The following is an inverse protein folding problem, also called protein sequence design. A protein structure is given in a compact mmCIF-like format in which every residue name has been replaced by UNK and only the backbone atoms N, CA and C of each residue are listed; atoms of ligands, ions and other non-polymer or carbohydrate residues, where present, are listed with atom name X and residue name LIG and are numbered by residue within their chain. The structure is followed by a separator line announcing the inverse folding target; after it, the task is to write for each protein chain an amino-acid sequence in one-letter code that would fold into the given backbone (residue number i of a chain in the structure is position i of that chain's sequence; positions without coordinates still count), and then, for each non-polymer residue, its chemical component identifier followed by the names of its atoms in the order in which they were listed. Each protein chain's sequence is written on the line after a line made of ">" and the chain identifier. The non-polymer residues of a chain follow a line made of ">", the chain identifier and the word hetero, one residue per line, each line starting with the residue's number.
data_IF_146258158584
#
_entry.id   IF_146258158584
#
_cell.length_a   1.000
_cell.length_b   1.000
_cell.length_c   1.000
_cell.angle_alpha   90.00
_cell.angle_beta   90.00
_cell.angle_gamma   90.00
#
_symmetry.space_group_name_H-M   'P 1'
#
loop_
_entity.id
_entity.type
_entity.pdbx_description
1 polymer ?
#
# COMPACT_ATOMS: atom_id res chain seq x y z
N UNK A 1 -0.55 6.57 19.02
CA UNK A 1 -1.37 7.38 18.26
C UNK A 1 -1.31 8.21 16.96
N UNK A 2 -1.49 7.08 15.78
CA UNK A 2 -0.72 8.06 14.60
C UNK A 2 -1.87 8.85 13.87
N UNK A 3 -2.02 10.13 14.66
CA UNK A 3 -1.82 11.60 14.61
C UNK A 3 -2.70 12.05 13.43
N UNK A 4 -3.90 10.83 13.18
CA UNK A 4 -4.84 11.38 11.91
C UNK A 4 -4.01 10.78 10.43
N UNK A 5 -3.26 9.92 10.35
CA UNK A 5 -3.05 9.49 8.99
C UNK A 5 -3.74 8.68 8.21
N UNK A 6 -3.92 8.96 6.85
CA UNK A 6 -5.18 8.11 5.81
C UNK A 6 -4.70 6.76 5.95
N UNK A 7 -5.77 6.24 5.27
CA UNK A 7 -5.36 4.44 5.68
C UNK A 7 -4.45 4.60 4.15
N UNK A 8 -3.53 3.55 4.35
CA UNK A 8 -2.54 3.30 2.63
C UNK A 8 -1.69 4.26 2.68
N UNK A 9 -1.56 5.32 3.69
CA UNK A 9 -0.15 6.31 3.46
C UNK A 9 0.72 6.31 4.51
N UNK A 10 1.99 7.26 3.89
CA UNK A 10 2.97 6.52 5.07
C UNK A 10 4.07 5.61 5.10
N UNK A 11 4.48 4.89 5.89
CA UNK A 11 5.95 4.11 5.34
C UNK A 11 5.47 2.75 4.71
N UNK A 12 6.24 1.68 3.92
CA UNK A 12 6.18 0.91 3.39
C UNK A 12 5.15 -0.39 4.68
N UNK A 13 6.18 -0.37 5.49
CA UNK A 13 5.46 -1.00 6.50
C UNK A 13 3.94 -0.59 7.28
N UNK A 14 3.38 0.75 7.45
CA UNK A 14 2.98 1.33 7.71
C UNK A 14 1.33 0.85 6.95
N UNK A 15 1.98 1.05 5.40
CA UNK A 15 1.03 0.52 4.38
C UNK A 15 0.89 -1.20 4.28
N UNK A 16 1.61 -1.81 4.58
CA UNK A 16 1.30 -3.16 4.94
C UNK A 16 0.88 -3.67 5.75
N UNK A 17 0.91 -3.00 6.95
CA UNK A 17 -0.07 -3.26 8.50
C UNK A 17 -1.51 -3.00 7.80
N UNK A 18 -2.06 -1.76 7.24
CA UNK A 18 -3.34 -1.46 6.71
C UNK A 18 -3.86 -2.59 6.03
N UNK A 19 -2.86 -3.08 5.09
CA UNK A 19 -3.48 -4.40 3.73
C UNK A 19 -3.81 -5.84 4.66
N UNK A 20 -2.71 -6.03 5.52
CA UNK A 20 -3.17 -7.01 6.79
C UNK A 20 -4.52 -7.19 8.04
N UNK A 21 -4.36 -5.82 8.46
CA UNK A 21 -5.45 -5.41 9.05
C UNK A 21 -7.09 -5.28 8.02
N UNK A 22 -6.87 -5.08 7.15
CA UNK A 22 -8.33 -5.25 6.54
C UNK A 22 -8.38 -6.59 5.30
N UNK A 23 -7.18 -7.41 5.46
CA UNK A 23 -7.56 -8.76 5.32
C UNK A 23 -8.09 -9.14 6.68
N UNK A 24 -7.42 -9.22 8.12
CA UNK A 24 -7.95 -10.27 8.74
C UNK A 24 -9.63 -9.78 9.10
N UNK A 25 -10.12 -8.42 8.60
CA UNK A 25 -11.66 -7.92 8.40
C UNK A 25 -12.33 -8.77 7.42
N UNK A 26 -11.60 -9.30 6.62
CA UNK A 26 -12.19 -10.62 5.70
C UNK A 26 -12.04 -9.71 4.18
N UNK A 27 -11.55 -8.88 3.65
CA UNK A 27 -11.15 -7.96 2.45
C UNK A 27 -10.41 -9.35 2.13
N UNK A 28 -11.16 -9.89 0.75
CA UNK A 28 -10.23 -10.47 -0.29
C UNK A 28 -9.39 -9.72 -1.40
N UNK A 29 -9.79 -8.60 -1.61
CA UNK A 29 -9.49 -7.62 -3.06
C UNK A 29 -9.48 -6.31 -2.68
N UNK A 30 -8.79 -5.92 -3.46
CA UNK A 30 -8.55 -4.05 -3.11
C UNK A 30 -8.10 -3.36 -4.18
N UNK A 31 -8.49 -2.19 -4.66
CA UNK A 31 -8.23 -1.22 -5.77
C UNK A 31 -7.11 -0.57 -5.17
N UNK A 32 -6.42 -0.35 -5.46
CA UNK A 32 -4.96 0.83 -5.34
C UNK A 32 -4.97 1.85 -6.11
N UNK A 33 -5.06 3.09 -5.58
CA UNK A 33 -4.24 4.27 -6.77
C UNK A 33 -3.33 4.37 -6.57
N UNK A 34 -2.64 4.13 -7.95
CA UNK A 34 -0.94 4.31 -8.00
C UNK A 34 -0.56 5.52 -9.11
N UNK A 35 -1.90 6.41 -9.51
CA UNK A 35 -1.61 7.30 -10.38
C UNK A 35 -0.50 8.47 -10.07
N UNK A 36 0.01 8.91 -11.26
CA UNK A 36 1.19 10.20 -10.89
C UNK A 36 0.68 10.57 -12.22
N UNK A 37 1.60 12.28 -12.41
CA UNK A 37 1.38 13.26 -13.73
C UNK A 37 1.66 12.23 -15.04
N UNK A 38 2.64 11.26 -15.22
CA UNK A 38 3.49 10.65 -16.09
C UNK A 38 2.92 9.14 -16.08
N UNK A 39 3.33 8.52 -16.78
CA UNK A 39 3.57 7.25 -17.38
C UNK A 39 4.78 6.55 -16.59
N UNK A 40 5.64 6.96 -16.59
CA UNK A 40 7.53 6.72 -16.18
C UNK A 40 7.53 6.43 -14.48
N UNK A 41 6.70 7.78 -13.78
CA UNK A 41 6.35 7.99 -12.24
C UNK A 41 5.20 6.75 -11.94
N UNK A 42 4.00 6.74 -12.61
CA UNK A 42 3.39 5.65 -12.56
C UNK A 42 3.97 4.22 -12.33
N UNK A 43 4.71 3.96 -13.55
CA UNK A 43 5.67 2.86 -13.39
C UNK A 43 6.46 2.54 -12.05
N UNK A 44 7.16 3.51 -11.95
CA UNK A 44 8.03 3.59 -10.72
C UNK A 44 6.91 3.28 -9.56
N UNK A 45 6.11 4.07 -9.38
CA UNK A 45 5.00 3.95 -7.84
C UNK A 45 4.69 2.16 -8.08
N UNK A 46 4.22 1.36 -8.54
CA UNK A 46 3.92 0.33 -9.37
C UNK A 46 4.74 -0.94 -8.53
N UNK A 47 6.20 -0.24 -9.24
CA UNK A 47 7.33 -1.36 -9.07
C UNK A 47 7.73 -0.97 -7.12
N UNK A 48 7.75 0.57 -6.67
CA UNK A 48 7.50 0.49 -5.46
C UNK A 48 6.87 -0.17 -4.21
N UNK A 49 5.50 0.01 -5.02
CA UNK A 49 4.80 -0.96 -3.81
C UNK A 49 4.71 -2.02 -4.24
N UNK A 50 4.77 -3.28 -5.21
CA UNK A 50 4.90 -4.46 -5.21
C UNK A 50 6.47 -5.08 -4.27
N UNK A 51 7.56 -4.03 -4.69
CA UNK A 51 8.95 -4.36 -3.99
C UNK A 51 8.66 -3.90 -2.54
N UNK A 52 8.01 -3.15 -1.87
CA UNK A 52 8.57 -2.71 -0.44
C UNK A 52 7.13 -2.70 0.06
N UNK A 53 6.07 -2.90 -0.14
CA UNK A 53 4.88 -3.15 0.62
C UNK A 53 4.08 -4.60 0.51
N UNK A 54 3.96 -5.25 -1.12
CA UNK A 54 3.09 -6.30 -0.81
C UNK A 54 4.40 -7.32 -0.79
N UNK A 55 5.65 -7.23 -0.55
CA UNK A 55 6.51 -8.26 -0.16
C UNK A 55 6.57 -7.92 1.51
N UNK A 56 6.49 -7.04 1.99
CA UNK A 56 5.89 -7.12 3.23
C UNK A 56 4.89 -7.69 4.15
N UNK A 57 3.71 -7.20 3.34
CA UNK A 57 2.35 -8.27 3.12
C UNK A 57 2.11 -9.85 3.73
N UNK A 58 3.05 -10.45 2.29
CA UNK A 58 3.23 -11.68 2.86
C UNK A 58 4.43 -12.28 3.60
N UNK A 59 5.22 -11.79 4.59
CA UNK A 59 6.34 -11.74 5.53
C UNK A 59 5.62 -12.40 6.72
#
# INVERSE_FOLDING_TARGET
>A
QDGGRLIFTGTAEQRAGDIRDFAEIGTTSMIINLTALDLNAMLDRMEDFATNVVSLVNS
#
